data_IF_323155015291
#
_entry.id   IF_323155015291
#
_cell.length_a   1.000
_cell.length_b   1.000
_cell.length_c   1.000
_cell.angle_alpha   90.00
_cell.angle_beta   90.00
_cell.angle_gamma   90.00
#
_symmetry.space_group_name_H-M   'P 1'
#
loop_
_entity.id
_entity.type
_entity.pdbx_description
1 polymer ?
#
# COMPACT_ATOMS: atom_id res chain seq x y z
N UNK A 1 -16.54 -49.02 -63.49
CA UNK A 1 -16.58 -50.94 -63.21
C UNK A 1 -17.46 -50.81 -62.46
N UNK A 2 -18.46 -51.58 -62.92
CA UNK A 2 -19.11 -52.87 -62.14
C UNK A 2 -19.85 -52.43 -60.80
N UNK A 3 -21.40 -52.10 -60.56
CA UNK A 3 -22.35 -53.21 -60.46
C UNK A 3 -23.43 -52.11 -59.38
N UNK A 4 -24.68 -51.89 -59.59
CA UNK A 4 -25.93 -52.86 -59.34
C UNK A 4 -25.88 -53.99 -57.92
N UNK A 5 -26.98 -53.48 -57.51
CA UNK A 5 -28.44 -53.54 -57.95
C UNK A 5 -29.47 -53.54 -56.45
N UNK A 6 -30.76 -52.58 -57.30
CA UNK A 6 -32.24 -53.21 -57.05
C UNK A 6 -33.02 -52.96 -55.17
N UNK A 7 -34.44 -52.18 -54.90
CA UNK A 7 -35.00 -52.32 -55.48
C UNK A 7 -35.86 -53.96 -55.23
N UNK A 8 -37.18 -53.99 -54.95
CA UNK A 8 -38.97 -52.75 -55.31
C UNK A 8 -39.54 -52.90 -53.83
N UNK A 9 -40.52 -51.75 -53.59
CA UNK A 9 -42.28 -51.79 -54.45
C UNK A 9 -43.08 -52.84 -54.24
N UNK A 10 -44.03 -52.44 -54.21
CA UNK A 10 -45.60 -52.96 -53.60
C UNK A 10 -46.77 -52.34 -53.00
N UNK A 11 -47.37 -51.26 -53.70
CA UNK A 11 -49.35 -52.37 -54.11
C UNK A 11 -50.00 -52.28 -52.96
N UNK A 12 -50.59 -51.15 -53.13
CA UNK A 12 -52.30 -51.34 -53.32
C UNK A 12 -53.54 -52.11 -52.61
N UNK A 13 -54.06 -52.05 -52.73
CA UNK A 13 -55.79 -52.14 -52.57
C UNK A 13 -56.84 -51.89 -50.95
N UNK A 14 -57.53 -51.00 -51.81
CA UNK A 14 -58.67 -50.81 -51.96
C UNK A 14 -60.29 -51.27 -50.64
N UNK A 15 -61.36 -50.72 -50.50
CA UNK A 15 -62.24 -50.73 -50.51
C UNK A 15 -63.05 -50.94 -48.33
N UNK A 16 -63.79 -50.78 -48.16
CA UNK A 16 -64.95 -49.47 -48.16
C UNK A 16 -65.55 -49.20 -46.73
N UNK A 17 -66.54 -48.05 -47.49
CA UNK A 17 -67.24 -47.58 -45.49
C UNK A 17 -68.27 -48.83 -45.09
N UNK A 18 -68.91 -48.05 -43.71
CA UNK A 18 -69.29 -46.70 -43.59
C UNK A 18 -69.19 -46.59 -42.13
N UNK A 19 -69.81 -45.47 -41.45
CA UNK A 19 -70.74 -44.72 -40.60
C UNK A 19 -70.19 -43.75 -39.87
N UNK A 20 -70.89 -42.14 -39.38
CA UNK A 20 -71.28 -41.57 -38.41
C UNK A 20 -70.76 -41.62 -37.31
N UNK A 21 -70.65 -40.41 -36.29
CA UNK A 21 -70.94 -39.89 -35.78
C UNK A 21 -70.47 -38.66 -35.53
N UNK A 22 -72.09 -37.51 -34.76
CA UNK A 22 -71.57 -36.38 -34.06
C UNK A 22 -70.60 -36.58 -33.10
N UNK A 23 -69.84 -35.22 -32.63
CA UNK A 23 -70.30 -34.34 -31.47
C UNK A 23 -68.55 -33.13 -31.09
N UNK A 24 -69.61 -32.10 -31.28
CA UNK A 24 -69.30 -31.07 -30.23
C UNK A 24 -67.41 -30.78 -30.83
N UNK A 25 -67.71 -29.37 -30.81
CA UNK A 25 -66.38 -28.08 -30.47
C UNK A 25 -66.50 -28.05 -28.98
N UNK A 26 -64.59 -28.17 -28.81
CA UNK A 26 -64.67 -27.90 -26.85
C UNK A 26 -63.63 -26.68 -27.07
N UNK A 27 -63.49 -25.47 -26.96
CA UNK A 27 -62.67 -24.87 -27.40
C UNK A 27 -61.16 -24.74 -26.38
N UNK A 28 -60.29 -24.54 -26.98
CA UNK A 28 -58.95 -24.45 -26.13
C UNK A 28 -58.74 -23.31 -25.84
N UNK A 29 -58.82 -23.37 -24.56
CA UNK A 29 -58.31 -22.13 -23.97
C UNK A 29 -56.91 -21.85 -23.49
N UNK A 30 -56.53 -20.70 -24.30
CA UNK A 30 -54.99 -20.72 -24.48
C UNK A 30 -55.20 -19.56 -22.99
N UNK A 31 -54.68 -20.28 -22.08
CA UNK A 31 -54.07 -20.24 -20.94
C UNK A 31 -52.59 -18.89 -21.26
N UNK A 32 -52.56 -17.34 -21.34
CA UNK A 32 -51.64 -16.68 -21.11
C UNK A 32 -50.72 -16.51 -19.85
N UNK A 33 -49.57 -17.44 -19.63
CA UNK A 33 -49.26 -17.00 -18.52
C UNK A 33 -48.34 -15.55 -18.64
N UNK A 34 -48.45 -15.14 -17.80
CA UNK A 34 -47.07 -13.73 -17.47
C UNK A 34 -46.53 -14.19 -16.67
N UNK A 35 -45.13 -14.37 -17.52
CA UNK A 35 -44.34 -14.40 -17.06
C UNK A 35 -44.00 -12.73 -16.67
N UNK A 36 -44.55 -12.13 -14.84
CA UNK A 36 -43.60 -11.23 -14.58
C UNK A 36 -42.33 -11.12 -14.25
N UNK A 37 -41.47 -11.09 -15.27
CA UNK A 37 -39.78 -10.91 -15.11
C UNK A 37 -40.15 -9.80 -13.95
N UNK A 38 -39.73 -10.15 -12.93
CA UNK A 38 -39.18 -9.39 -11.89
C UNK A 38 -37.69 -8.45 -12.00
N UNK A 39 -38.40 -7.38 -12.37
CA UNK A 39 -36.88 -6.51 -12.82
C UNK A 39 -36.13 -6.01 -11.22
N UNK A 40 -35.06 -6.77 -11.17
CA UNK A 40 -34.53 -6.51 -9.89
C UNK A 40 -34.33 -5.30 -9.81
N UNK A 41 -35.19 -4.74 -9.15
CA UNK A 41 -35.29 -3.55 -8.59
C UNK A 41 -33.59 -2.62 -8.19
N UNK A 42 -33.07 -1.88 -8.98
CA UNK A 42 -31.84 -1.28 -8.59
C UNK A 42 -31.85 -0.46 -7.54
N UNK A 43 -31.96 -1.11 -6.55
CA UNK A 43 -31.63 -0.73 -5.15
C UNK A 43 -30.30 0.12 -5.40
N UNK A 44 -30.81 1.63 -4.86
CA UNK A 44 -29.98 2.60 -4.85
C UNK A 44 -29.64 2.28 -3.40
N UNK A 45 -27.67 2.16 -3.51
CA UNK A 45 -27.23 2.01 -2.14
C UNK A 45 -28.18 2.70 -1.60
N UNK A 46 -28.34 2.53 -0.10
CA UNK A 46 -28.96 3.50 0.56
C UNK A 46 -28.46 4.14 2.01
N UNK A 47 -27.35 5.55 1.46
CA UNK A 47 -26.59 5.89 2.36
C UNK A 47 -26.78 6.15 4.00
N UNK A 48 -26.52 5.02 4.38
CA UNK A 48 -26.87 5.02 6.12
C UNK A 48 -25.91 5.90 6.47
N UNK A 49 -26.78 7.20 6.71
CA UNK A 49 -25.87 8.14 8.13
C UNK A 49 -26.43 7.40 9.77
N UNK A 50 -24.77 7.66 10.04
CA UNK A 50 -24.47 7.29 11.46
C UNK A 50 -23.94 8.61 12.74
N UNK A 51 -23.85 8.80 13.74
CA UNK A 51 -23.79 10.09 13.99
C UNK A 51 -23.28 9.65 15.53
N UNK A 52 -23.23 8.19 16.02
CA UNK A 52 -22.60 7.45 17.21
C UNK A 52 -21.85 6.42 16.71
N UNK A 53 -20.88 6.34 17.82
CA UNK A 53 -19.96 5.20 17.66
C UNK A 53 -21.06 3.89 17.44
N UNK A 54 -21.94 3.50 18.60
CA UNK A 54 -22.51 2.36 18.53
C UNK A 54 -23.48 2.27 17.36
N UNK A 55 -24.27 3.61 16.58
CA UNK A 55 -24.86 3.67 16.00
C UNK A 55 -23.90 2.82 14.33
N UNK A 56 -22.61 3.44 14.33
CA UNK A 56 -21.86 2.71 13.49
C UNK A 56 -21.83 1.19 13.15
N UNK A 57 -21.26 0.86 14.66
CA UNK A 57 -20.91 -0.85 14.62
C UNK A 57 -22.06 -1.24 14.27
N UNK A 58 -23.69 -1.08 14.60
CA UNK A 58 -24.94 -1.98 14.29
C UNK A 58 -24.98 -1.60 12.72
N UNK A 59 -24.60 -0.61 12.13
CA UNK A 59 -24.70 -0.27 10.38
C UNK A 59 -23.56 -1.31 10.04
N UNK A 60 -22.56 -1.02 10.50
CA UNK A 60 -21.00 -2.22 9.90
C UNK A 60 -21.49 -3.77 9.86
N UNK A 61 -22.43 -4.23 11.18
CA UNK A 61 -22.77 -5.40 11.17
C UNK A 61 -23.75 -5.99 10.53
N UNK A 62 -24.95 -4.68 10.02
CA UNK A 62 -25.73 -4.86 8.69
C UNK A 62 -25.30 -5.48 7.48
N UNK A 63 -23.81 -4.53 6.80
CA UNK A 63 -24.04 -3.56 5.67
C UNK A 63 -23.84 -4.95 4.36
N UNK A 64 -24.41 -4.71 3.47
CA UNK A 64 -24.52 -5.81 2.20
C UNK A 64 -23.40 -4.98 1.51
N UNK A 65 -22.81 -5.62 0.57
CA UNK A 65 -21.92 -5.59 -0.32
C UNK A 65 -22.85 -4.14 -1.10
N UNK A 66 -21.42 -3.12 -1.58
CA UNK A 66 -22.06 -1.97 -1.83
C UNK A 66 -22.48 -0.82 -0.79
N UNK A 67 -23.15 -1.07 0.24
CA UNK A 67 -23.52 0.12 1.16
C UNK A 67 -22.08 0.53 1.41
N UNK A 68 -22.67 2.23 1.73
CA UNK A 68 -22.50 3.55 2.17
C UNK A 68 -22.91 3.69 3.98
N UNK A 69 -21.84 3.81 4.40
CA UNK A 69 -22.34 4.13 6.07
C UNK A 69 -21.12 5.25 5.67
N UNK A 70 -22.28 7.01 6.37
CA UNK A 70 -21.73 7.94 6.20
C UNK A 70 -21.61 8.44 7.70
N UNK A 71 -20.31 8.89 8.50
CA UNK A 71 -20.37 9.23 9.63
C UNK A 71 -20.45 10.92 9.41
N UNK A 72 -21.76 11.47 10.43
CA UNK A 72 -21.70 12.80 10.64
C UNK A 72 -21.97 13.18 11.45
N UNK A 73 -22.00 14.87 11.89
CA UNK A 73 -22.47 15.03 13.47
C UNK A 73 -21.10 15.81 14.06
N UNK A 74 -20.93 15.64 15.13
CA UNK A 74 -19.94 16.41 16.22
C UNK A 74 -18.75 15.24 16.03
N UNK A 75 -17.09 16.02 16.26
CA UNK A 75 -16.03 15.11 16.47
C UNK A 75 -16.16 14.03 17.30
N UNK A 76 -15.50 12.85 17.25
CA UNK A 76 -15.38 11.86 18.40
C UNK A 76 -14.66 11.72 18.82
N UNK A 77 -14.41 11.53 20.45
CA UNK A 77 -13.58 11.51 21.37
C UNK A 77 -13.38 10.35 22.40
N UNK A 78 -12.27 9.81 22.58
CA UNK A 78 -12.08 8.67 23.10
C UNK A 78 -12.84 6.88 22.33
N UNK A 79 -12.73 6.98 21.12
CA UNK A 79 -13.63 6.10 20.53
C UNK A 79 -12.71 4.84 20.04
N UNK A 80 -12.72 3.69 20.74
CA UNK A 80 -12.49 2.59 19.92
C UNK A 80 -13.30 1.53 19.58
N UNK A 81 -13.28 1.80 17.76
CA UNK A 81 -13.72 1.32 17.09
C UNK A 81 -13.22 -0.21 16.48
N UNK A 82 -13.84 -1.39 16.35
CA UNK A 82 -13.47 -2.27 15.39
C UNK A 82 -14.48 -2.88 15.01
N UNK A 83 -14.72 -3.10 13.29
CA UNK A 83 -15.17 -3.10 11.60
C UNK A 83 -14.96 -4.36 11.24
N UNK A 84 -16.00 -4.89 11.04
CA UNK A 84 -15.66 -6.27 10.34
C UNK A 84 -16.58 -6.06 8.98
N UNK A 85 -15.73 -5.67 8.14
CA UNK A 85 -16.75 -5.84 6.73
C UNK A 85 -16.48 -6.53 5.55
N UNK A 86 -17.51 -7.23 5.19
CA UNK A 86 -17.40 -7.95 4.17
C UNK A 86 -18.27 -7.60 2.60
N UNK A 87 -17.61 -7.12 1.89
CA UNK A 87 -17.73 -6.70 0.38
C UNK A 87 -17.34 -7.41 -0.59
N UNK A 88 -17.34 -7.06 -2.04
CA UNK A 88 -16.90 -7.90 -3.37
C UNK A 88 -16.31 -7.13 -3.80
N UNK A 89 -15.27 -7.46 -4.93
CA UNK A 89 -14.71 -6.69 -5.94
C UNK A 89 -15.30 -5.41 -6.45
N UNK A 90 -16.58 -5.94 -6.63
CA UNK A 90 -17.66 -5.02 -7.81
C UNK A 90 -18.36 -3.99 -6.67
N UNK A 91 -18.49 -4.27 -5.36
CA UNK A 91 -19.34 -3.71 -4.62
C UNK A 91 -18.80 -3.93 -3.16
N UNK A 92 -17.81 -3.08 -2.99
CA UNK A 92 -17.46 -3.23 -1.63
C UNK A 92 -18.18 -2.18 -0.46
N UNK A 93 -17.90 -2.63 0.77
CA UNK A 93 -18.57 -2.10 1.56
C UNK A 93 -18.37 -0.55 2.29
N UNK A 94 -18.65 0.43 2.03
CA UNK A 94 -17.66 2.07 2.42
C UNK A 94 -17.99 2.60 3.63
N UNK A 95 -17.20 2.64 4.97
CA UNK A 95 -17.67 3.58 5.68
C UNK A 95 -16.28 4.79 5.63
N UNK A 96 -17.53 6.08 4.89
CA UNK A 96 -17.04 7.41 5.43
C UNK A 96 -16.90 8.25 6.49
N UNK A 97 -15.81 8.88 6.58
CA UNK A 97 -16.02 9.92 7.96
C UNK A 97 -15.64 11.14 7.43
N UNK A 98 -16.91 12.17 8.13
CA UNK A 98 -16.94 13.44 8.13
C UNK A 98 -16.31 14.38 9.00
N UNK A 99 -16.08 13.45 9.90
CA UNK A 99 -16.44 14.77 11.60
C UNK A 99 -14.33 13.82 11.71
N UNK A 100 -13.93 14.62 12.86
CA UNK A 100 -12.51 14.04 13.49
C UNK A 100 -12.30 13.08 14.86
N UNK A 101 -11.48 12.03 14.81
CA UNK A 101 -11.37 11.48 15.68
C UNK A 101 -10.25 12.34 16.84
N UNK A 102 -10.43 12.05 17.88
CA UNK A 102 -9.52 12.64 18.85
C UNK A 102 -9.30 11.73 20.17
N UNK A 103 -8.33 12.70 21.21
CA UNK A 103 -8.12 11.46 22.28
C UNK A 103 -7.55 10.20 22.10
N UNK A 104 -7.91 9.33 22.48
CA UNK A 104 -7.24 7.84 22.37
C UNK A 104 -8.02 7.12 21.66
N UNK A 105 -8.32 8.05 20.78
CA UNK A 105 -9.68 6.78 19.76
C UNK A 105 -8.78 5.83 18.46
N UNK A 106 -9.10 4.94 18.41
CA UNK A 106 -8.63 4.09 17.14
C UNK A 106 -9.41 3.39 16.34
N UNK A 107 -8.98 2.85 15.67
CA UNK A 107 -9.74 2.14 14.77
C UNK A 107 -9.17 0.69 14.17
N UNK A 108 -10.04 -0.37 14.39
CA UNK A 108 -9.79 -1.55 13.87
C UNK A 108 -10.66 -2.05 12.58
N UNK A 109 -10.21 -2.05 11.26
CA UNK A 109 -10.94 -3.16 10.22
C UNK A 109 -10.45 -4.39 9.89
N UNK A 110 -11.58 -5.55 9.69
CA UNK A 110 -11.63 -6.73 9.64
C UNK A 110 -12.42 -6.92 8.45
N UNK A 111 -12.22 -8.28 7.79
CA UNK A 111 -12.83 -9.03 6.84
C UNK A 111 -12.13 -8.54 5.19
N UNK A 112 -13.08 -8.41 4.20
CA UNK A 112 -12.50 -7.95 2.93
C UNK A 112 -13.58 -6.94 2.22
N UNK A 113 -12.70 -6.53 1.39
CA UNK A 113 -13.85 -5.63 0.23
C UNK A 113 -13.98 -4.34 1.19
N UNK A 114 -13.70 -3.47 2.38
CA UNK A 114 -14.22 -2.83 3.20
C UNK A 114 -13.22 -1.26 2.95
N UNK A 115 -13.99 -0.79 2.09
CA UNK A 115 -13.47 0.99 2.01
C UNK A 115 -13.44 1.83 3.63
N UNK A 116 -12.39 2.55 3.95
CA UNK A 116 -12.33 3.17 4.68
C UNK A 116 -11.66 5.10 4.45
N UNK A 117 -12.57 5.87 4.00
CA UNK A 117 -12.63 7.26 3.55
C UNK A 117 -13.46 8.22 4.06
N UNK A 118 -11.68 8.91 4.20
CA UNK A 118 -12.06 10.64 4.54
C UNK A 118 -12.09 10.79 6.15
N UNK A 119 -11.28 9.38 6.63
CA UNK A 119 -10.80 9.38 8.33
C UNK A 119 -10.06 10.51 9.00
N UNK A 120 -10.09 11.34 9.59
CA UNK A 120 -9.28 12.42 10.34
C UNK A 120 -8.87 12.27 11.70
N UNK A 121 -8.07 11.67 11.82
CA UNK A 121 -7.23 11.32 13.52
C UNK A 121 -6.57 13.17 13.98
N UNK A 122 -6.89 13.22 14.92
CA UNK A 122 -6.32 14.77 15.48
C UNK A 122 -6.05 15.30 16.92
N UNK A 123 -5.51 15.45 17.42
CA UNK A 123 -5.61 16.18 18.86
C UNK A 123 -5.65 15.05 19.62
N UNK A 124 -5.31 13.91 19.44
CA UNK A 124 -5.22 12.29 20.49
C UNK A 124 -3.87 12.01 20.52
N UNK A 125 -3.48 10.76 21.23
CA UNK A 125 -2.79 10.11 21.30
C UNK A 125 -3.42 9.08 21.58
N UNK A 126 -2.09 7.86 21.84
CA UNK A 126 -2.51 6.45 22.39
C UNK A 126 -1.50 5.65 23.19
N UNK A 127 -1.77 4.91 24.02
CA UNK A 127 -0.39 4.34 25.03
C UNK A 127 -0.09 2.98 24.67
N UNK A 128 -0.80 2.68 23.38
CA UNK A 128 0.00 1.05 22.99
C UNK A 128 -1.02 1.01 21.42
N UNK A 129 -0.49 -0.28 21.07
CA UNK A 129 -1.51 -0.56 19.35
C UNK A 129 -1.50 0.26 18.43
N UNK A 130 -2.36 0.94 17.83
CA UNK A 130 -1.95 1.64 16.50
C UNK A 130 -3.42 2.60 16.13
N UNK A 131 -3.15 3.79 15.63
CA UNK A 131 -4.08 4.70 15.31
C UNK A 131 -5.08 4.00 14.25
N UNK A 132 -4.78 3.03 13.37
CA UNK A 132 -5.41 2.82 12.43
C UNK A 132 -5.07 0.92 11.64
N UNK A 133 -5.73 0.47 12.20
CA UNK A 133 -5.27 -1.26 12.12
C UNK A 133 -6.17 -1.76 11.07
N UNK A 134 -5.83 -2.85 9.72
CA UNK A 134 -6.21 -2.94 8.53
C UNK A 134 -5.80 -4.11 8.42
N UNK A 135 -6.90 -5.79 8.71
CA UNK A 135 -6.54 -6.79 8.73
C UNK A 135 -7.84 -7.95 7.83
N UNK A 136 -7.34 -8.41 6.69
CA UNK A 136 -7.96 -9.45 6.16
C UNK A 136 -7.56 -9.09 4.47
N UNK A 137 -8.33 -8.79 4.09
CA UNK A 137 -7.93 -8.76 2.17
C UNK A 137 -8.72 -7.78 1.63
N UNK A 138 -7.76 -6.92 0.29
CA UNK A 138 -8.51 -6.46 -0.52
C UNK A 138 -9.28 -5.15 0.00
N UNK A 139 -8.54 -4.23 1.16
CA UNK A 139 -9.49 -3.47 2.21
C UNK A 139 -8.63 -2.45 1.12
N UNK A 140 -9.54 -0.93 1.56
CA UNK A 140 -8.83 0.25 0.98
C UNK A 140 -9.07 0.84 2.24
N UNK A 141 -7.93 2.32 2.25
CA UNK A 141 -7.78 3.21 3.14
C UNK A 141 -7.64 4.46 2.28
N UNK A 142 -8.44 5.20 2.15
CA UNK A 142 -8.48 6.74 1.06
C UNK A 142 -8.37 7.59 1.52
N UNK A 143 -8.37 9.16 1.11
CA UNK A 143 -8.36 10.07 2.28
C UNK A 143 -8.56 10.70 3.45
N UNK A 144 -7.05 9.69 4.03
CA UNK A 144 -7.27 9.77 5.29
C UNK A 144 -6.47 10.82 6.42
N UNK A 145 -6.44 10.87 6.91
CA UNK A 145 -5.33 12.08 7.49
C UNK A 145 -5.15 11.85 8.98
N UNK A 146 -3.90 11.15 9.61
CA UNK A 146 -3.35 11.12 10.71
C UNK A 146 -2.44 12.56 11.28
N UNK A 147 -2.59 13.26 12.07
CA UNK A 147 -1.67 14.45 12.06
C UNK A 147 -1.77 14.96 13.53
N UNK A 148 -0.49 14.87 13.85
CA UNK A 148 -0.04 15.49 15.45
C UNK A 148 -0.72 14.11 16.38
N UNK A 149 -0.82 12.78 15.88
CA UNK A 149 -1.22 11.71 16.74
C UNK A 149 -0.36 11.36 17.89
N UNK A 150 0.24 12.19 18.95
CA UNK A 150 1.48 12.29 19.28
C UNK A 150 1.21 12.17 20.75
N UNK A 151 1.98 11.07 21.70
CA UNK A 151 2.06 10.91 23.25
C UNK A 151 3.27 11.99 23.74
N UNK A 152 2.81 12.36 25.13
CA UNK A 152 3.51 13.33 25.34
C UNK A 152 5.11 12.65 25.30
N UNK A 153 5.14 11.37 25.70
CA UNK A 153 6.64 10.89 25.88
C UNK A 153 6.83 10.48 24.33
N UNK A 154 8.47 10.03 23.93
CA UNK A 154 8.79 10.09 23.23
C UNK A 154 9.01 8.58 22.32
N UNK A 155 8.85 7.85 23.50
CA UNK A 155 9.42 6.53 23.82
C UNK A 155 8.20 5.78 23.68
N UNK A 156 7.30 6.38 23.98
CA UNK A 156 5.99 5.70 23.59
C UNK A 156 5.57 5.03 22.71
N UNK A 157 5.76 3.94 22.09
CA UNK A 157 5.57 3.11 20.80
C UNK A 157 4.21 2.64 20.08
N UNK A 158 3.96 3.63 19.02
CA UNK A 158 3.07 2.89 18.49
C UNK A 158 2.84 3.08 16.70
N UNK A 159 2.68 2.67 15.85
CA UNK A 159 2.70 2.93 14.22
C UNK A 159 1.15 3.81 14.72
N UNK A 160 1.23 4.49 13.27
CA UNK A 160 -0.19 5.55 12.70
C UNK A 160 -0.79 4.18 11.82
N UNK A 161 -0.76 3.75 10.82
CA UNK A 161 -1.14 2.88 10.35
C UNK A 161 -0.68 1.56 9.89
N UNK A 162 -0.86 0.54 9.73
CA UNK A 162 -0.68 -1.21 10.51
C UNK A 162 -1.52 -1.65 9.40
N UNK A 163 -0.92 -2.51 8.07
CA UNK A 163 -1.46 -3.43 7.76
C UNK A 163 -1.11 -4.89 8.20
N UNK A 164 -1.93 -5.83 8.13
CA UNK A 164 -2.04 -7.19 8.13
C UNK A 164 -2.80 -8.11 7.36
N UNK A 165 -2.62 -9.05 6.50
CA UNK A 165 -2.78 -9.71 5.13
C UNK A 165 -2.29 -9.62 4.34
N UNK A 166 -3.45 -9.25 3.65
CA UNK A 166 -3.14 -8.82 1.93
C UNK A 166 -3.69 -8.03 0.90
N UNK A 167 -3.07 -7.71 0.03
CA UNK A 167 -4.35 -7.15 -1.19
C UNK A 167 -5.13 -5.36 -0.95
N UNK A 168 -4.37 -5.34 0.08
CA UNK A 168 -4.62 -3.76 0.79
C UNK A 168 -4.05 -2.38 -0.23
N UNK A 169 -5.02 -1.74 -0.79
CA UNK A 169 -4.36 -0.54 -0.99
C UNK A 169 -5.00 0.58 -0.08
N UNK A 170 -3.51 1.71 0.42
CA UNK A 170 -3.52 2.80 1.08
C UNK A 170 -3.29 3.93 -0.27
N UNK A 171 -3.71 5.14 -0.04
CA UNK A 171 -4.01 5.91 -1.45
C UNK A 171 -4.35 6.70 -0.90
N UNK A 172 -4.02 8.22 -1.28
CA UNK A 172 -4.17 9.62 -1.24
C UNK A 172 -4.52 10.18 0.20
N UNK A 173 -4.01 9.25 1.09
CA UNK A 173 -3.37 9.65 2.57
C UNK A 173 -2.48 11.03 2.76
N UNK A 174 -2.98 11.41 3.93
CA UNK A 174 -1.66 12.31 4.94
C UNK A 174 -1.49 11.73 6.30
N UNK A 175 0.02 11.99 6.40
CA UNK A 175 0.76 11.05 7.54
C UNK A 175 1.54 12.49 8.16
N UNK A 176 0.80 13.25 9.08
CA UNK A 176 1.65 14.13 8.95
C UNK A 176 2.41 14.65 10.17
N UNK A 177 3.61 15.26 11.14
CA UNK A 177 3.58 15.37 12.22
C UNK A 177 3.91 14.33 13.74
N UNK A 178 4.32 13.24 13.11
CA UNK A 178 4.85 12.09 13.86
C UNK A 178 5.88 12.48 14.69
N UNK A 179 5.69 12.29 15.95
CA UNK A 179 7.03 12.71 17.25
C UNK A 179 7.86 11.49 17.64
N UNK A 180 6.77 10.24 18.21
CA UNK A 180 7.28 9.51 18.50
C UNK A 180 7.47 7.83 17.87
N UNK A 181 8.31 7.25 18.74
CA UNK A 181 8.18 5.63 18.01
C UNK A 181 7.39 4.92 17.79
N UNK A 182 7.47 4.41 16.59
CA UNK A 182 6.64 3.78 15.97
C UNK A 182 6.39 3.95 14.08
N UNK A 183 6.31 3.28 13.30
CA UNK A 183 6.12 3.73 11.50
C UNK A 183 5.20 4.66 11.53
N UNK A 184 5.26 5.50 10.81
CA UNK A 184 3.65 6.28 10.18
C UNK A 184 3.13 4.92 9.79
N UNK A 185 3.36 4.21 8.58
CA UNK A 185 3.01 3.10 8.11
C UNK A 185 3.49 1.57 7.88
N UNK A 186 3.28 0.95 9.03
CA UNK A 186 3.90 -0.73 8.64
C UNK A 186 2.93 -1.52 7.97
N UNK A 187 3.58 -2.50 7.24
CA UNK A 187 3.29 -3.76 6.84
C UNK A 187 3.92 -4.78 7.69
N UNK A 188 3.00 -5.54 8.06
CA UNK A 188 2.75 -6.79 8.96
C UNK A 188 2.81 -7.72 7.89
N UNK A 189 3.64 -8.97 8.09
CA UNK A 189 4.56 -10.13 7.29
C UNK A 189 3.92 -11.28 7.94
N UNK A 190 2.77 -11.22 9.48
CA UNK A 190 2.92 -12.40 10.11
C UNK A 190 1.33 -13.11 9.58
N UNK A 191 1.79 -14.60 9.98
CA UNK A 191 1.49 -15.83 9.40
C UNK A 191 1.71 -16.39 8.29
N UNK A 192 1.19 -17.92 7.96
CA UNK A 192 1.81 -18.75 7.17
C UNK A 192 0.93 -18.93 5.46
N UNK A 193 -0.27 -17.81 5.84
CA UNK A 193 -0.85 -17.57 4.72
C UNK A 193 -0.59 -16.40 3.66
N UNK A 194 -1.19 -16.16 2.61
CA UNK A 194 -1.12 -15.06 1.80
C UNK A 194 -0.87 -13.64 2.50
N UNK A 195 -0.13 -13.21 2.44
CA UNK A 195 0.43 -11.96 3.21
C UNK A 195 1.08 -10.96 1.90
N UNK A 196 0.67 -9.63 2.23
CA UNK A 196 1.16 -8.61 1.49
C UNK A 196 0.95 -8.20 0.23
N UNK A 197 0.89 -8.08 -0.81
CA UNK A 197 0.41 -7.61 -2.29
C UNK A 197 -0.14 -6.26 -2.29
N UNK A 198 0.27 -5.65 -1.33
CA UNK A 198 -0.27 -4.23 -1.05
C UNK A 198 0.39 -3.15 -2.12
N UNK A 199 -0.86 -2.13 -1.94
CA UNK A 199 0.03 -1.10 -3.04
C UNK A 199 -0.87 0.43 -2.14
N UNK A 200 0.65 0.73 -1.89
CA UNK A 200 0.82 1.91 -1.41
C UNK A 200 1.32 2.75 -1.95
N UNK A 201 0.30 4.11 -2.55
CA UNK A 201 0.30 4.70 -3.75
C UNK A 201 0.02 6.32 -3.44
N UNK A 202 0.48 7.60 -3.99
CA UNK A 202 -0.23 8.60 -3.72
C UNK A 202 -0.41 9.39 -2.18
N UNK A 203 0.47 8.97 -1.47
CA UNK A 203 0.20 9.41 -0.01
C UNK A 203 1.43 10.43 0.23
N UNK A 204 0.91 11.25 1.48
CA UNK A 204 2.30 12.34 1.41
C UNK A 204 2.21 11.98 3.09
N UNK A 205 3.65 11.50 3.29
CA UNK A 205 4.52 11.55 4.54
C UNK A 205 5.29 12.61 5.03
N UNK A 206 4.63 13.53 5.66
CA UNK A 206 5.29 14.71 6.23
C UNK A 206 5.94 15.15 7.26
N UNK A 207 6.49 16.25 7.70
CA UNK A 207 7.43 16.48 9.20
C UNK A 207 7.19 15.09 10.29
N UNK A 208 7.95 14.26 9.93
CA UNK A 208 8.47 13.36 10.59
C UNK A 208 9.45 14.12 11.64
N UNK A 209 9.08 13.78 12.94
CA UNK A 209 10.18 14.74 13.76
C UNK A 209 11.46 13.63 13.98
N UNK A 210 12.87 13.88 14.33
CA UNK A 210 13.40 12.83 14.76
C UNK A 210 13.61 12.26 16.07
N UNK A 211 13.85 11.29 15.58
CA UNK A 211 13.88 10.53 16.77
C UNK A 211 15.51 10.05 17.54
N UNK A 212 15.38 9.49 18.78
CA UNK A 212 16.37 9.27 19.41
C UNK A 212 16.82 7.50 19.39
N UNK A 213 16.73 6.70 17.98
CA UNK A 213 16.66 5.17 17.62
C UNK A 213 16.38 4.57 16.61
N UNK A 214 16.10 3.38 17.05
CA UNK A 214 15.28 2.59 15.80
C UNK A 214 13.77 2.30 15.99
N UNK A 215 13.10 2.39 15.32
CA UNK A 215 11.57 2.63 14.88
C UNK A 215 10.98 3.70 14.83
N UNK A 216 11.97 4.46 14.17
CA UNK A 216 11.13 5.47 13.47
C UNK A 216 10.71 5.82 12.04
N UNK A 217 11.25 4.48 11.37
CA UNK A 217 10.83 4.49 10.43
C UNK A 217 9.44 5.22 9.61
N UNK A 218 9.43 6.02 8.63
CA UNK A 218 8.21 6.47 7.93
C UNK A 218 7.26 5.44 7.21
N UNK A 219 7.97 4.69 6.09
CA UNK A 219 7.44 3.15 6.08
C UNK A 219 8.27 2.17 5.94
N UNK A 220 7.48 1.33 6.87
CA UNK A 220 8.27 -0.67 6.97
C UNK A 220 7.75 -1.55 6.58
N UNK A 221 8.10 -1.92 5.43
CA UNK A 221 7.63 -3.47 4.92
C UNK A 221 8.06 -4.82 5.61
N UNK A 222 7.69 -5.40 6.32
CA UNK A 222 8.20 -6.59 7.11
C UNK A 222 8.73 -6.55 8.20
N UNK A 223 9.73 -7.31 9.02
CA UNK A 223 10.53 -7.23 9.74
C UNK A 223 11.53 -8.48 9.75
N UNK A 224 13.12 -8.37 10.58
CA UNK A 224 14.13 -9.28 10.16
C UNK A 224 13.38 -10.68 10.40
N UNK A 225 12.34 -11.04 10.96
CA UNK A 225 11.75 -12.17 11.71
C UNK A 225 11.01 -12.79 10.56
N UNK A 226 10.56 -12.16 9.33
CA UNK A 226 10.07 -12.25 8.24
C UNK A 226 10.70 -11.81 6.88
N UNK A 227 11.65 -11.43 6.88
CA UNK A 227 13.04 -11.19 5.83
C UNK A 227 12.69 -11.50 4.73
N UNK A 228 12.49 -12.85 4.52
CA UNK A 228 12.91 -13.79 3.43
C UNK A 228 11.34 -14.19 2.99
N UNK A 229 10.14 -13.57 3.46
CA UNK A 229 8.72 -14.10 2.68
C UNK A 229 9.03 -12.80 1.40
N UNK A 230 8.81 -13.39 1.13
CA UNK A 230 7.80 -12.54 -0.70
C UNK A 230 6.83 -11.64 -0.17
N UNK A 231 6.89 -10.58 -0.23
CA UNK A 231 5.84 -9.73 -0.02
C UNK A 231 5.36 -9.24 -0.82
N UNK A 232 5.83 -9.05 -2.15
CA UNK A 232 5.15 -8.33 -3.35
C UNK A 232 4.60 -6.87 -3.52
N UNK A 233 5.09 -5.51 -2.47
CA UNK A 233 4.24 -4.61 -2.41
C UNK A 233 4.57 -3.67 -3.05
N UNK A 234 3.73 -2.87 -3.53
CA UNK A 234 3.81 -1.73 -4.45
C UNK A 234 3.95 -0.53 -3.57
N UNK A 235 5.38 0.27 -3.35
CA UNK A 235 5.07 1.59 -2.68
C UNK A 235 5.38 2.57 -4.00
N UNK A 236 4.49 3.52 -4.19
CA UNK A 236 4.60 4.21 -6.22
C UNK A 236 4.04 5.88 -5.43
N UNK A 237 4.51 6.90 -6.19
CA UNK A 237 4.35 7.98 -6.41
C UNK A 237 4.13 8.80 -5.10
N UNK A 238 4.38 8.26 -4.04
CA UNK A 238 4.10 8.65 -3.08
C UNK A 238 5.33 10.22 -2.58
N UNK A 239 4.16 11.26 -2.25
CA UNK A 239 5.77 12.37 -1.10
C UNK A 239 5.91 11.73 0.04
N UNK A 240 7.75 11.84 0.34
CA UNK A 240 8.19 12.03 1.51
C UNK A 240 8.82 13.21 1.57
N UNK A 241 8.28 14.06 2.91
CA UNK A 241 8.61 15.33 2.76
C UNK A 241 9.00 16.05 4.13
N UNK A 242 10.42 15.98 4.59
CA UNK A 242 11.01 16.59 6.04
C UNK A 242 10.31 15.40 7.08
N UNK A 243 10.74 14.28 6.77
CA UNK A 243 10.93 12.97 7.48
C UNK A 243 12.40 12.85 8.02
N UNK A 244 12.25 13.03 8.93
CA UNK A 244 13.84 13.09 9.38
C UNK A 244 13.74 12.08 10.98
N UNK A 245 13.07 10.57 10.72
CA UNK A 245 12.91 9.51 12.37
C UNK A 245 13.99 9.16 12.36
N UNK A 246 14.72 8.71 11.43
CA UNK A 246 15.61 7.61 11.50
C UNK A 246 16.45 7.29 10.20
N UNK A 247 17.74 6.68 10.33
CA UNK A 247 18.70 6.63 9.26
C UNK A 247 17.32 5.91 7.89
N UNK A 248 17.00 4.99 8.44
CA UNK A 248 15.75 4.57 7.49
C UNK A 248 14.68 4.94 7.40
N UNK A 249 14.40 5.85 6.74
CA UNK A 249 13.01 6.50 6.25
C UNK A 249 11.89 5.43 5.88
N UNK A 250 12.74 4.70 4.83
CA UNK A 250 11.62 3.79 4.26
C UNK A 250 12.70 2.34 4.38
N UNK A 251 12.25 1.68 4.93
CA UNK A 251 12.94 0.34 5.11
C UNK A 251 12.02 -0.83 4.84
N UNK A 252 12.65 -1.69 3.81
CA UNK A 252 12.41 -2.85 3.26
C UNK A 252 12.71 -3.86 4.30
N UNK A 253 12.25 -4.77 4.52
CA UNK A 253 12.62 -6.27 5.72
C UNK A 253 11.60 -7.20 4.92
N UNK A 254 11.70 -7.52 3.21
CA UNK A 254 10.90 -8.07 2.72
C UNK A 254 11.18 -8.74 1.29
N UNK A 255 11.16 -9.43 0.60
CA UNK A 255 11.51 -9.58 -0.84
C UNK A 255 10.30 -9.10 -1.77
N UNK A 256 10.94 -9.03 -3.23
CA UNK A 256 10.25 -8.71 -4.41
C UNK A 256 9.44 -7.31 -4.07
N UNK A 257 9.60 -6.77 -3.31
CA UNK A 257 8.57 -5.40 -3.23
C UNK A 257 9.40 -4.06 -4.60
N UNK A 258 8.50 -3.33 -4.97
CA UNK A 258 8.92 -2.24 -5.89
C UNK A 258 8.25 -0.84 -5.02
N UNK A 259 9.54 -0.26 -5.25
CA UNK A 259 9.57 1.32 -4.97
C UNK A 259 9.77 1.83 -5.89
N UNK A 260 8.54 2.84 -6.49
CA UNK A 260 8.73 3.54 -7.75
C UNK A 260 8.16 5.12 -7.63
N UNK A 261 8.46 5.85 -8.52
CA UNK A 261 8.01 7.02 -8.92
C UNK A 261 7.93 7.87 -7.20
N UNK A 262 8.52 7.56 -6.14
CA UNK A 262 8.20 8.37 -5.22
C UNK A 262 9.34 9.48 -5.06
N UNK A 263 8.85 11.30 -5.06
CA UNK A 263 9.55 11.79 -4.28
C UNK A 263 10.37 12.03 -2.83
N UNK A 264 11.35 11.96 -2.57
CA UNK A 264 12.18 11.74 -1.22
C UNK A 264 12.27 13.37 -1.01
N UNK A 265 11.90 14.18 -0.51
CA UNK A 265 12.84 15.44 -0.65
C UNK A 265 12.61 16.21 1.17
N UNK A 266 14.07 16.73 1.40
CA UNK A 266 14.09 17.10 3.07
C UNK A 266 14.58 15.85 3.74
N UNK A 267 14.13 14.79 3.74
CA UNK A 267 14.75 14.04 4.74
C UNK A 267 15.64 13.27 4.94
N UNK A 268 15.71 13.44 6.36
CA UNK A 268 17.09 12.59 7.12
C UNK A 268 17.64 11.38 7.30
N UNK A 269 17.34 10.23 6.16
CA UNK A 269 17.36 9.26 5.89
C UNK A 269 17.20 8.47 4.80
N UNK A 270 17.36 7.94 4.44
CA UNK A 270 17.97 6.50 2.95
C UNK A 270 16.78 5.30 2.85
N UNK A 271 16.12 5.75 1.83
CA UNK A 271 15.59 4.05 1.12
C UNK A 271 16.89 3.16 0.75
N UNK A 272 16.34 2.21 2.05
CA UNK A 272 16.92 0.85 2.41
C UNK A 272 16.07 0.03 2.32
N UNK A 273 16.77 -0.66 1.41
CA UNK A 273 16.69 -2.23 1.17
C UNK A 273 17.67 -2.94 2.52
N UNK A 274 16.69 -3.04 3.77
CA UNK A 274 17.47 -3.65 5.04
C UNK A 274 17.37 -4.84 5.17
N UNK A 275 16.57 -5.91 4.79
CA UNK A 275 16.44 -7.65 4.60
C UNK A 275 15.56 -7.64 3.10
N UNK A 276 15.41 -9.01 2.53
CA UNK A 276 15.03 -9.61 1.60
C UNK A 276 15.98 -9.12 0.85
N UNK A 277 15.28 -9.96 -0.46
CA UNK A 277 16.10 -9.98 -1.88
C UNK A 277 14.83 -9.56 -3.07
N UNK A 278 15.74 -9.66 -3.91
CA UNK A 278 14.89 -8.84 -5.69
C UNK A 278 14.18 -8.23 -5.61
N UNK A 279 14.18 -7.39 -5.01
CA UNK A 279 13.50 -5.78 -5.06
C UNK A 279 13.90 -4.81 -5.65
N UNK A 280 12.83 -4.15 -6.44
CA UNK A 280 13.12 -2.82 -7.60
C UNK A 280 13.01 -1.43 -6.71
N UNK A 281 13.67 -0.91 -7.25
CA UNK A 281 13.63 0.20 -6.81
C UNK A 281 13.94 1.75 -8.11
N UNK A 282 12.85 2.02 -8.41
CA UNK A 282 13.11 2.52 -10.04
C UNK A 282 12.19 4.32 -10.00
N UNK A 283 12.88 4.68 -10.60
CA UNK A 283 12.40 6.42 -11.36
C UNK A 283 12.06 7.24 -10.33
N UNK A 284 12.59 6.92 -9.09
CA UNK A 284 12.53 7.82 -7.51
C UNK A 284 13.14 9.16 -7.76
N UNK A 285 12.18 10.07 -7.47
CA UNK A 285 13.09 11.72 -7.10
C UNK A 285 13.54 11.42 -5.73
N UNK A 286 15.08 11.55 -5.67
CA UNK A 286 15.98 11.93 -4.13
C UNK A 286 16.44 12.91 -4.24
N UNK A 287 15.97 13.80 -3.00
CA UNK A 287 16.17 15.53 -3.49
C UNK A 287 16.89 15.52 -1.49
N UNK A 288 17.82 15.49 -1.14
CA UNK A 288 19.00 15.76 -0.32
C UNK A 288 18.73 17.38 0.34
N UNK A 289 18.30 18.43 -0.50
CA UNK A 289 18.18 19.65 -0.27
C UNK A 289 19.42 20.41 0.97
N UNK A 290 20.54 19.50 0.64
CA UNK A 290 21.85 19.58 1.30
C UNK A 290 22.13 19.16 2.82
N UNK A 291 21.00 18.68 3.32
CA UNK A 291 21.14 17.90 4.98
C UNK A 291 22.26 16.82 4.67
N UNK A 292 22.98 17.16 5.63
CA UNK A 292 24.25 15.76 5.97
C UNK A 292 23.53 14.88 6.22
N UNK A 293 22.30 14.98 7.12
CA UNK A 293 21.87 13.69 7.40
C UNK A 293 20.88 12.80 6.56
N UNK A 294 20.19 13.34 4.87
CA UNK A 294 19.93 12.94 4.15
C UNK A 294 20.59 11.84 3.32
N UNK A 295 19.97 10.74 2.99
CA UNK A 295 20.82 9.88 2.25
C UNK A 295 19.93 9.41 1.10
N UNK A 296 20.81 8.76 -0.27
CA UNK A 296 20.26 7.93 -1.42
C UNK A 296 19.54 6.94 -0.88
N UNK A 297 20.19 5.64 -1.58
CA UNK A 297 19.76 4.17 -1.89
C UNK A 297 20.49 3.54 -0.75
N UNK A 298 20.29 2.75 0.09
CA UNK A 298 20.92 1.51 0.85
C UNK A 298 20.52 0.23 0.28
N UNK A 299 20.86 -0.49 0.41
CA UNK A 299 21.36 -2.15 0.11
C UNK A 299 22.32 -3.00 0.78
N UNK A 300 21.07 -4.05 1.34
CA UNK A 300 21.68 -5.14 1.62
C UNK A 300 21.17 -6.60 0.77
N UNK A 301 21.30 -7.67 0.66
CA UNK A 301 20.63 -8.63 0.04
C UNK A 301 21.26 -8.91 -1.09
N UNK A 302 20.63 -9.84 -2.40
CA UNK A 302 20.86 -10.63 -3.38
C UNK A 302 19.48 -10.08 -4.57
N UNK A 303 19.59 -9.69 -5.72
CA UNK A 303 19.00 -9.99 -6.45
C UNK A 303 18.35 -8.31 -6.80
N UNK A 304 18.66 -7.61 -6.45
CA UNK A 304 18.58 -6.03 -6.63
C UNK A 304 18.32 -5.22 -8.10
N UNK A 305 17.22 -4.56 -8.36
CA UNK A 305 17.81 -3.42 -9.72
C UNK A 305 17.26 -2.06 -9.42
N UNK A 306 18.29 -1.44 -9.57
CA UNK A 306 18.21 0.22 -9.14
C UNK A 306 18.49 0.66 -9.83
N UNK A 307 16.81 1.20 -10.51
CA UNK A 307 17.08 1.63 -12.38
C UNK A 307 16.30 3.00 -12.29
N UNK A 308 17.21 3.93 -13.17
CA UNK A 308 16.28 5.19 -13.53
C UNK A 308 16.14 6.37 -12.05
N UNK A 309 16.72 6.14 -10.92
CA UNK A 309 16.37 7.12 -10.19
C UNK A 309 17.39 8.29 -10.47
N UNK A 310 17.10 9.31 -9.78
CA UNK A 310 17.41 10.72 -9.91
C UNK A 310 17.72 10.79 -8.26
N UNK A 311 18.82 10.82 -7.85
CA UNK A 311 19.67 11.36 -6.77
C UNK A 311 20.49 12.33 -6.40
N UNK A 312 20.34 13.42 -5.72
CA UNK A 312 20.63 14.74 -6.05
C UNK A 312 20.88 15.21 -4.56
N UNK A 313 22.10 15.87 -4.30
CA UNK A 313 22.24 16.79 -3.50
C UNK A 313 22.19 16.50 -2.41
N UNK A 314 22.10 14.68 -1.63
CA UNK A 314 21.77 14.02 -0.96
C UNK A 314 23.75 14.11 0.44
N UNK A 315 23.29 13.84 1.67
CA UNK A 315 24.16 13.45 2.28
C UNK A 315 25.28 12.56 2.62
N UNK A 316 25.90 12.68 3.63
CA UNK A 316 26.84 11.44 4.25
C UNK A 316 26.15 10.28 4.69
N UNK A 317 25.17 10.36 5.18
CA UNK A 317 24.18 9.74 6.26
C UNK A 317 24.35 8.12 6.13
N UNK A 318 24.98 7.40 4.66
CA UNK A 318 24.68 6.30 3.60
C UNK A 318 26.30 6.07 3.89
N UNK A 319 26.98 7.14 3.67
CA UNK A 319 28.52 6.88 3.33
C UNK A 319 28.44 7.26 1.93
N UNK A 320 27.16 7.42 1.14
CA UNK A 320 27.05 7.69 -0.30
C UNK A 320 25.60 8.39 -1.19
N UNK A 321 25.49 8.01 -2.61
CA UNK A 321 24.32 8.43 -2.89
C UNK A 321 23.63 6.74 -3.17
N UNK A 322 24.26 5.90 -3.84
CA UNK A 322 24.05 4.33 -3.30
C UNK A 322 25.12 3.40 -3.05
N UNK A 323 24.93 2.74 -1.49
CA UNK A 323 25.81 2.16 -0.47
C UNK A 323 25.36 0.79 -0.68
N UNK A 324 26.59 0.02 -0.98
CA UNK A 324 26.28 -1.51 -1.54
C UNK A 324 26.76 -2.32 -0.03
N UNK A 325 25.80 -2.28 1.20
CA UNK A 325 26.28 -3.06 2.26
C UNK A 325 27.45 -4.24 2.62
N UNK A 326 28.29 -4.22 3.68
CA UNK A 326 28.96 -5.53 3.94
C UNK A 326 28.87 -6.88 4.40
N UNK A 327 28.63 -7.36 4.07
CA UNK A 327 28.38 -8.56 4.25
C UNK A 327 28.55 -9.61 5.71
N UNK A 328 27.90 -10.33 6.73
CA UNK A 328 28.06 -11.01 7.19
C UNK A 328 28.41 -12.72 6.81
N UNK A 329 29.27 -13.41 6.97
CA UNK A 329 29.26 -14.69 6.62
C UNK A 329 28.12 -15.55 7.08
N UNK A 330 27.68 -16.51 6.69
CA UNK A 330 25.91 -16.96 7.30
C UNK A 330 25.37 -16.35 7.63
N UNK A 331 24.85 -15.18 7.33
CA UNK A 331 24.54 -13.93 8.12
C UNK A 331 22.77 -14.53 8.74
N UNK A 332 22.19 -14.50 10.25
CA UNK A 332 21.13 -14.47 10.31
C UNK A 332 19.99 -13.73 10.25
N UNK A 333 18.95 -14.10 10.31
CA UNK A 333 18.12 -13.25 9.54
C UNK A 333 18.06 -11.51 10.04
N UNK A 334 18.17 -11.51 11.18
CA UNK A 334 18.84 -10.06 11.50
C UNK A 334 19.94 -9.41 11.20
N UNK A 335 20.81 -10.16 10.89
CA UNK A 335 22.06 -9.59 10.23
C UNK A 335 22.09 -9.09 8.89
N UNK A 336 23.44 -8.53 8.19
CA UNK A 336 23.93 -8.02 6.70
C UNK A 336 23.62 -9.25 5.84
N UNK A 337 22.80 -9.44 5.14
CA UNK A 337 23.45 -10.22 3.81
C UNK A 337 24.06 -10.07 2.71
N UNK A 338 24.94 -10.61 2.25
CA UNK A 338 26.27 -9.94 1.68
C UNK A 338 25.19 -10.04 0.51
N UNK A 339 25.87 -8.29 -0.47
CA UNK A 339 25.13 -8.09 -1.57
C UNK A 339 25.62 -8.80 -2.97
N UNK A 340 24.68 -9.00 -2.83
CA UNK A 340 25.17 -10.18 -5.00
C UNK A 340 24.69 -9.90 -5.68
N UNK A 341 24.79 -9.82 -6.78
CA UNK A 341 23.76 -9.92 -8.28
C UNK A 341 22.97 -8.54 -7.91
N UNK A 342 23.20 -7.21 -8.51
CA UNK A 342 22.45 -6.32 -8.17
C UNK A 342 23.27 -5.67 -9.52
N UNK A 343 22.15 -4.91 -10.11
CA UNK A 343 21.63 -4.49 -11.47
C UNK A 343 21.28 -2.86 -11.03
N UNK A 344 22.78 -1.88 -11.40
CA UNK A 344 22.40 -0.80 -11.21
C UNK A 344 22.32 0.21 -12.54
N UNK A 345 21.13 0.58 -13.33
CA UNK A 345 21.47 0.94 -14.72
C UNK A 345 20.29 2.35 -14.62
N UNK A 346 21.23 3.28 -15.46
CA UNK A 346 21.08 4.37 -16.01
C UNK A 346 19.93 5.51 -14.77
N UNK A 347 20.65 5.15 -13.56
CA UNK A 347 20.39 6.61 -12.86
C UNK A 347 21.00 7.82 -12.49
N UNK A 348 20.40 9.07 -12.41
CA UNK A 348 21.55 9.87 -12.29
C UNK A 348 21.75 10.58 -11.04
N UNK A 349 23.21 10.74 -10.55
CA UNK A 349 23.51 11.00 -9.42
C UNK A 349 24.42 12.51 -9.44
N UNK A 350 23.74 13.18 -8.55
CA UNK A 350 24.41 14.80 -9.17
C UNK A 350 24.70 15.75 -7.38
N UNK A 351 25.76 16.29 -7.52
CA UNK A 351 26.02 17.05 -6.24
C UNK A 351 25.89 16.27 -5.08
N UNK A 352 25.90 15.27 -4.71
CA UNK A 352 25.93 14.25 -3.58
C UNK A 352 27.28 14.49 -2.49
N UNK A 353 27.27 14.39 -1.93
CA UNK A 353 28.20 15.02 -0.42
C UNK A 353 29.10 13.76 0.12
N UNK A 354 28.63 12.51 -0.06
CA UNK A 354 29.11 11.47 0.02
C UNK A 354 30.03 10.79 -1.18
N UNK A 355 30.36 9.31 -1.38
CA UNK A 355 30.57 8.61 -2.44
C UNK A 355 29.24 7.97 -3.46
N UNK A 356 29.40 8.33 -4.79
CA UNK A 356 28.63 8.21 -5.23
C UNK A 356 27.89 6.59 -5.49
N UNK A 357 28.97 5.66 -5.30
CA UNK A 357 28.53 4.01 -5.23
C UNK A 357 29.78 3.72 -4.02
N UNK A 358 29.65 3.34 -2.93
CA UNK A 358 29.81 2.96 -1.51
C UNK A 358 29.76 1.58 -2.43
N UNK A 359 30.87 0.52 -1.82
CA UNK A 359 31.01 -0.50 -2.13
C UNK A 359 31.40 -1.44 -0.86
N UNK A 360 30.46 -1.91 0.04
CA UNK A 360 31.05 -2.07 1.47
C UNK A 360 30.67 -1.78 2.36
N UNK A 361 29.54 -0.90 2.36
CA UNK A 361 29.33 -0.13 3.54
C UNK A 361 29.52 -0.63 4.97
N UNK A 362 29.98 -0.33 5.96
CA UNK A 362 30.25 -0.59 7.15
C UNK A 362 30.98 -1.40 7.46
N UNK A 363 31.37 -2.28 6.24
CA UNK A 363 32.98 -3.00 6.52
C UNK A 363 33.61 -3.18 7.71
N UNK A 364 34.11 -4.12 8.45
CA UNK A 364 34.74 -4.15 9.43
C UNK A 364 34.16 -4.02 10.62
N UNK A 365 32.87 -3.88 10.31
CA UNK A 365 31.89 -3.48 12.03
C UNK A 365 31.33 -4.52 12.03
N UNK A 366 30.17 -4.95 12.98
CA UNK A 366 29.34 -6.02 13.26
C UNK A 366 29.76 -7.50 12.80
N UNK A 367 30.76 -8.06 12.50
CA UNK A 367 31.24 -9.10 11.93
C UNK A 367 30.48 -8.78 9.87
N UNK A 368 30.76 -7.58 10.38
CA UNK A 368 30.38 -7.76 8.44
C UNK A 368 32.19 -7.46 7.26
N UNK A 369 32.47 -8.67 6.94
CA UNK A 369 33.68 -9.04 6.46
C UNK A 369 33.69 -9.46 4.85
N UNK A 370 32.47 -9.70 4.37
CA UNK A 370 32.14 -9.94 2.95
C UNK A 370 31.96 -8.50 2.01
N UNK A 371 32.35 -8.12 1.16
CA UNK A 371 32.26 -6.86 0.22
C UNK A 371 31.01 -7.39 -0.51
N UNK A 372 30.41 -6.33 -1.56
CA UNK A 372 29.38 -7.01 -2.31
C UNK A 372 29.86 -8.00 -3.92
N UNK A 373 29.37 -8.40 -4.69
CA UNK A 373 29.84 -9.12 -5.48
C UNK A 373 28.63 -9.37 -6.44
N UNK A 374 29.05 -9.29 -7.93
CA UNK A 374 28.29 -9.57 -9.35
C UNK A 374 27.56 -8.46 -8.76
N UNK A 375 28.10 -7.00 -9.11
CA UNK A 375 27.31 -5.50 -9.03
C UNK A 375 27.73 -5.11 -10.38
N UNK A 376 26.45 -4.89 -11.53
CA UNK A 376 26.46 -4.85 -12.38
C UNK A 376 26.23 -3.51 -12.42
N UNK A 377 26.99 -1.92 -13.11
CA UNK A 377 26.80 -0.46 -12.91
C UNK A 377 26.40 -0.46 -14.80
N UNK A 378 25.14 0.13 -15.47
CA UNK A 378 25.84 0.36 -16.30
C UNK A 378 24.53 1.91 -16.81
N UNK A 379 24.42 2.99 -17.66
CA UNK A 379 24.46 3.96 -18.07
C UNK A 379 24.25 4.86 -16.93
N UNK A 380 24.43 4.77 -15.80
CA UNK A 380 24.30 5.57 -14.73
C UNK A 380 25.32 6.77 -14.63
N UNK A 381 24.75 8.12 -14.92
CA UNK A 381 25.11 8.98 -14.93
C UNK A 381 25.83 9.77 -13.78
N UNK A 382 26.62 10.50 -13.73
CA UNK A 382 27.30 11.40 -12.71
C UNK A 382 27.91 12.51 -13.64
N UNK A 383 26.83 13.64 -12.52
CA UNK A 383 27.21 14.93 -13.18
C UNK A 383 27.22 16.23 -12.56
N UNK A 384 27.91 17.46 -12.49
CA UNK A 384 28.38 17.99 -11.45
C UNK A 384 27.05 18.54 -10.57
N UNK A 385 27.14 20.11 -10.56
CA UNK A 385 26.55 21.19 -9.73
C UNK A 385 24.87 20.40 -9.31
N UNK A 386 24.21 21.06 -8.35
CA UNK A 386 23.45 21.08 -7.89
C UNK A 386 22.40 21.72 -9.02
N UNK A 387 21.17 21.19 -9.29
CA UNK A 387 20.22 21.35 -10.49
C UNK A 387 19.06 21.98 -9.95
N UNK A 388 18.24 21.11 -8.87
CA UNK A 388 17.03 21.67 -8.02
C UNK A 388 17.49 22.08 -6.67
N UNK A 389 16.90 22.57 -6.27
CA UNK A 389 17.01 23.38 -4.70
C UNK A 389 15.31 23.73 -4.63
N UNK A 390 14.86 22.84 -3.07
CA UNK A 390 13.82 23.06 -2.45
C UNK A 390 13.79 24.46 -2.09
N UNK A 391 12.90 25.62 -2.48
CA UNK A 391 12.53 26.95 -2.15
C UNK A 391 12.17 26.86 -0.51
N UNK A 392 12.85 27.76 0.05
CA UNK A 392 12.65 28.04 1.57
C UNK A 392 12.13 29.20 1.89
N UNK A 393 11.52 29.42 3.00
CA UNK A 393 10.57 30.70 2.88
C UNK A 393 11.51 31.82 2.92
N UNK A 394 12.58 32.04 2.72
CA UNK A 394 13.64 33.34 2.63
C UNK A 394 13.79 33.42 1.26
N UNK A 395 13.30 32.05 0.41
CA UNK A 395 13.40 32.18 -1.36
C UNK A 395 12.15 32.38 -1.59
N UNK A 396 11.44 32.67 -1.12
CA UNK A 396 9.92 33.36 -1.29
C UNK A 396 9.79 34.60 -1.11
N UNK A 397 9.04 35.68 -2.01
CA UNK A 397 8.95 36.79 -1.65
C UNK A 397 7.74 36.90 -0.42
N UNK A 398 7.76 38.28 -0.09
CA UNK A 398 6.73 38.57 1.69
C UNK A 398 5.87 37.74 1.30
N UNK A 399 5.32 37.09 2.67
CA UNK A 399 3.63 37.05 2.75
C UNK A 399 2.61 38.05 2.13
N UNK A 400 1.90 37.61 1.60
CA UNK A 400 0.90 38.12 1.22
C UNK A 400 0.20 39.22 1.83
N UNK A 401 0.37 40.79 1.97
CA UNK A 401 -0.44 40.99 3.35
C UNK A 401 -1.73 41.21 2.86
N UNK A 402 -2.78 40.84 3.77
CA UNK A 402 -4.49 41.14 3.92
C UNK A 402 -4.68 41.93 3.61
N UNK A 403 -5.41 42.32 2.40
CA UNK A 403 -6.19 43.58 2.39
C UNK A 403 -7.28 44.34 2.80
#
# INVERSE_FOLDING_TARGET
>A
MKKQHRVPASTRSTESEPAFFLHSTRGVLVSLVLFMSACPGIANAEELRVETPSGLKKAAESAQPGDIITIVGADWHDVELKLTLTGTPEKPVTVRSQVAWTGESSLRLHGAYGVLDGFTFKNGSLKSGHVIRVAGSHHRVTRCTIENYNPAEVDVRYPWLSLYGHHHRVDHCRLAGKNHSGNMLVVWLVGEGEVGSHRITGNHFVDMARGDGNGFEALRIGTSEFSLKSAHCVVAENLFENCDGEIELISNKSCDNIYERNTIVGCAGALTLRHGNNCIVRENLILGDGDRRSGGIRVVGTGHQIIGNHIEGVGDRIDGAIALSAGVPDPKLHQHAQVQNVLIDGNTLIDNAGEEFVMGHGLGSRSRTLLPKDVTVKNTRRTGKRLLKQLKPEDVGPVASPK
#
